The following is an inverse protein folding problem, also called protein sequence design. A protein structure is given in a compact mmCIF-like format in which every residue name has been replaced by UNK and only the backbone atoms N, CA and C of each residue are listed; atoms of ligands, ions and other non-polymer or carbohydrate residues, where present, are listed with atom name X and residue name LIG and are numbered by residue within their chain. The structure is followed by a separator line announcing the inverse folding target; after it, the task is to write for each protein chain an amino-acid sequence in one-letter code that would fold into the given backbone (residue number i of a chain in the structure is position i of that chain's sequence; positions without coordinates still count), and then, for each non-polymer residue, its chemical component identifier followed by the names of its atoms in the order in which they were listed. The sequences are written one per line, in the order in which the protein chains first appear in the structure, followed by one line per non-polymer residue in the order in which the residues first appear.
data_IF_607748823781
#
_entry.id   IF_607748823781
#
_cell.length_a   1.000
_cell.length_b   1.000
_cell.length_c   1.000
_cell.angle_alpha   90.00
_cell.angle_beta   90.00
_cell.angle_gamma   90.00
#
_symmetry.space_group_name_H-M   'P 1'
#
loop_
_entity.id
_entity.type
_entity.pdbx_description
1 polymer ?
#
# COMPACT_ATOMS: atom_id res chain seq x y z
N UNK A 1 7.12 -7.61 6.50
CA UNK A 1 6.39 -8.70 5.21
C UNK A 1 6.70 -7.75 4.01
N UNK A 2 7.38 -8.05 3.02
CA UNK A 2 7.51 -7.69 2.06
C UNK A 2 6.47 -6.74 1.34
N UNK A 3 5.32 -6.89 1.11
CA UNK A 3 3.89 -6.16 0.81
C UNK A 3 3.84 -4.95 1.77
N UNK A 4 4.50 -5.06 2.83
CA UNK A 4 3.96 -3.74 3.80
C UNK A 4 5.29 -2.74 3.78
N UNK A 5 6.30 -2.98 3.17
CA UNK A 5 7.82 -2.36 2.67
C UNK A 5 7.43 -1.47 1.50
N UNK A 6 6.79 -2.15 0.70
CA UNK A 6 6.69 -1.44 -0.81
C UNK A 6 5.19 -1.18 -1.30
N UNK A 7 5.16 0.07 -1.92
CA UNK A 7 3.83 0.80 -2.66
C UNK A 7 4.09 1.03 -3.79
N UNK A 8 3.20 0.88 -4.57
CA UNK A 8 2.97 1.58 -5.77
C UNK A 8 2.09 2.41 -6.37
N UNK A 9 2.02 3.21 -6.86
CA UNK A 9 1.02 4.03 -7.78
C UNK A 9 -0.38 2.95 -8.04
N UNK A 10 -1.84 3.41 -7.89
CA UNK A 10 -2.67 2.86 -8.22
C UNK A 10 -2.84 2.24 -9.40
N UNK A 11 -2.81 2.56 -10.57
CA UNK A 11 -2.65 2.27 -11.78
C UNK A 11 -1.88 0.85 -12.30
N UNK A 12 -0.17 1.12 -11.55
CA UNK A 12 0.45 -0.10 -11.42
C UNK A 12 0.00 -1.37 -10.29
N UNK A 13 -0.91 -1.31 -9.29
CA UNK A 13 -0.71 -2.14 -8.00
C UNK A 13 -1.30 -3.66 -8.60
N UNK A 14 -1.95 -3.68 -9.53
CA UNK A 14 -2.38 -4.95 -9.84
C UNK A 14 -1.22 -5.83 -10.55
N UNK A 15 -0.45 -4.83 -11.63
CA UNK A 15 0.49 -5.48 -12.22
C UNK A 15 2.04 -6.17 -11.50
N UNK A 16 2.21 -5.03 -10.12
CA UNK A 16 3.17 -5.26 -8.83
C UNK A 16 3.22 -6.57 -8.00
N UNK A 17 1.08 -6.41 -7.73
CA UNK A 17 0.81 -7.79 -6.96
C UNK A 17 0.73 -9.02 -7.39
N UNK A 18 0.95 -9.18 -9.21
CA UNK A 18 0.95 -10.39 -9.81
C UNK A 18 2.21 -11.00 -9.78
N UNK A 19 3.10 -10.32 -9.89
CA UNK A 19 4.61 -10.26 -9.80
C UNK A 19 5.63 -10.51 -8.84
N UNK A 20 4.76 -10.03 -7.58
CA UNK A 20 5.35 -10.08 -6.63
C UNK A 20 4.99 -11.50 -5.57
N UNK A 21 3.48 -11.61 -5.87
CA UNK A 21 3.22 -13.06 -5.66
C UNK A 21 3.30 -13.59 -4.42
N UNK A 22 3.56 -14.48 -4.39
CA UNK A 22 4.06 -15.29 -2.84
C UNK A 22 5.45 -14.38 -2.14
N UNK A 23 6.24 -13.55 -2.65
CA UNK A 23 7.32 -12.61 -2.60
C UNK A 23 6.72 -11.68 -1.58
N UNK A 24 5.04 -11.51 -1.47
CA UNK A 24 4.33 -10.22 -1.03
C UNK A 24 5.18 -11.18 0.79
N UNK A 25 4.38 -12.11 1.41
CA UNK A 25 4.77 -13.00 2.45
C UNK A 25 6.34 -13.18 2.91
N UNK A 26 7.39 -12.72 1.87
CA UNK A 26 8.50 -12.85 2.91
C UNK A 26 8.90 -11.60 3.61
N UNK A 27 9.98 -12.12 4.34
CA UNK A 27 9.90 -11.35 5.65
C UNK A 27 11.46 -10.86 5.64
N UNK A 28 11.44 -9.26 5.37
CA UNK A 28 12.91 -8.65 4.92
C UNK A 28 13.62 -8.63 6.49
N UNK A 29 14.43 -8.99 6.85
CA UNK A 29 15.38 -8.81 7.77
C UNK A 29 16.82 -7.99 8.10
N UNK A 30 17.36 -7.34 9.02
CA UNK A 30 18.23 -6.49 9.02
C UNK A 30 19.29 -7.15 9.00
N UNK A 31 19.96 -8.47 9.00
CA UNK A 31 20.73 -9.22 8.61
C UNK A 31 20.37 -10.77 8.52
N UNK A 32 21.58 -11.44 8.25
CA UNK A 32 21.94 -13.05 8.25
C UNK A 32 21.69 -13.63 9.70
N UNK A 33 21.97 -13.06 10.43
CA UNK A 33 22.03 -13.70 12.04
C UNK A 33 20.46 -13.36 12.72
N UNK A 34 19.83 -12.47 12.14
CA UNK A 34 18.40 -12.36 12.72
C UNK A 34 17.77 -13.32 12.07
N UNK A 35 17.83 -13.56 10.86
CA UNK A 35 17.19 -14.52 10.32
C UNK A 35 17.15 -16.16 10.63
N UNK A 36 18.44 -16.37 10.88
CA UNK A 36 18.80 -17.56 11.93
C UNK A 36 17.95 -17.75 12.64
N UNK A 37 18.03 -16.83 13.82
CA UNK A 37 17.57 -16.94 15.04
C UNK A 37 15.75 -17.06 15.20
N UNK A 38 15.21 -16.54 14.12
CA UNK A 38 14.08 -16.87 14.08
C UNK A 38 13.46 -17.92 13.84
N UNK A 39 14.35 -18.33 12.12
CA UNK A 39 14.15 -19.69 12.13
C UNK A 39 14.27 -20.89 12.96
N UNK A 40 15.17 -20.63 13.72
CA UNK A 40 15.39 -21.38 15.17
C UNK A 40 14.27 -21.59 15.74
N UNK A 41 13.99 -21.00 16.04
CA UNK A 41 12.50 -20.31 16.71
C UNK A 41 11.21 -21.35 16.06
N UNK A 42 10.90 -20.47 15.22
CA UNK A 42 10.48 -21.39 14.32
C UNK A 42 10.07 -22.69 14.16
N UNK A 43 11.12 -23.60 14.18
CA UNK A 43 11.33 -24.96 13.82
C UNK A 43 11.11 -25.70 15.62
N UNK A 44 12.06 -25.01 16.42
CA UNK A 44 11.43 -25.18 18.10
C UNK A 44 10.18 -25.13 18.31
N UNK A 45 9.56 -24.27 18.05
CA UNK A 45 8.14 -24.01 18.38
C UNK A 45 7.05 -24.44 17.22
N UNK A 46 7.80 -24.93 16.35
CA UNK A 46 6.77 -25.79 14.99
C UNK A 46 5.39 -24.76 14.52
N UNK A 47 5.90 -23.51 14.70
CA UNK A 47 5.00 -22.72 13.72
C UNK A 47 4.76 -22.94 12.61
N UNK A 48 5.30 -23.89 11.94
CA UNK A 48 5.72 -23.74 10.47
C UNK A 48 6.73 -22.84 9.56
N UNK A 49 6.60 -22.60 8.32
CA UNK A 49 8.02 -22.01 7.35
C UNK A 49 7.63 -20.62 7.10
N UNK A 50 8.30 -19.92 6.59
CA UNK A 50 8.70 -18.55 6.10
C UNK A 50 10.01 -17.94 5.39
N UNK A 51 9.90 -17.56 4.54
CA UNK A 51 11.30 -17.56 3.63
C UNK A 51 11.50 -15.91 4.09
N UNK A 52 12.99 -15.65 4.46
CA UNK A 52 13.44 -14.56 5.03
C UNK A 52 14.65 -13.99 3.61
N UNK A 53 14.51 -12.51 3.87
CA UNK A 53 15.36 -11.81 3.11
C UNK A 53 16.03 -10.81 4.00
N UNK A 54 17.40 -10.78 3.95
CA UNK A 54 18.44 -10.71 4.85
C UNK A 54 18.99 -9.55 4.18
N UNK A 55 18.66 -8.42 4.40
CA UNK A 55 19.32 -7.42 4.02
C UNK A 55 21.03 -6.66 3.32
N UNK A 56 21.86 -8.02 4.26
CA UNK A 56 23.19 -7.58 3.91
C UNK A 56 23.34 -9.40 3.17
N UNK A 57 22.84 -10.29 2.71
CA UNK A 57 22.54 -11.08 1.82
C UNK A 57 22.28 -10.88 0.65
N UNK A 58 20.63 -10.37 0.30
CA UNK A 58 20.56 -10.36 -1.11
C UNK A 58 20.99 -9.62 -1.75
N UNK A 59 21.29 -10.14 -3.37
CA UNK A 59 21.93 -9.70 -4.56
C UNK A 59 20.65 -9.50 -5.26
N UNK A 60 20.92 -8.01 -6.19
CA UNK A 60 20.28 -7.40 -7.09
C UNK A 60 21.14 -6.83 -8.23
N UNK A 61 20.13 -7.53 -9.45
CA UNK A 61 20.91 -7.23 -10.45
C UNK A 61 20.02 -6.88 -11.66
N UNK A 62 20.63 -5.44 -12.25
CA UNK A 62 19.24 -5.02 -13.16
C UNK A 62 20.23 -4.45 -14.30
N UNK A 63 19.70 -4.72 -15.76
CA UNK A 63 20.07 -4.19 -16.61
C UNK A 63 19.02 -3.53 -17.93
N UNK A 64 19.56 -3.00 -18.38
CA UNK A 64 17.98 -2.24 -19.48
C UNK A 64 18.40 -3.32 -20.78
N UNK A 65 17.40 -3.50 -21.31
CA UNK A 65 17.29 -3.66 -22.57
C UNK A 65 16.86 -2.44 -23.73
N UNK A 66 18.02 -2.86 -24.34
CA UNK A 66 18.35 -1.98 -25.38
C UNK A 66 16.97 -2.15 -26.58
N UNK A 67 16.49 -0.46 -27.08
CA UNK A 67 15.12 -0.29 -27.74
C UNK A 67 14.32 -0.86 -27.21
N UNK A 68 14.01 -1.38 -25.96
CA UNK A 68 12.51 -2.10 -25.25
C UNK A 68 11.46 -0.53 -24.95
N UNK A 69 11.79 0.43 -24.49
CA UNK A 69 11.47 1.26 -24.33
C UNK A 69 10.34 1.92 -25.47
N UNK A 70 10.96 1.65 -26.62
CA UNK A 70 10.84 1.78 -28.21
C UNK A 70 8.66 1.11 -27.61
N UNK A 71 9.16 0.18 -27.24
CA UNK A 71 7.91 -0.54 -27.53
C UNK A 71 6.43 -0.29 -27.62
N UNK A 72 5.60 0.19 -27.93
CA UNK A 72 4.12 1.01 -27.73
C UNK A 72 3.97 0.40 -26.47
N UNK A 73 3.92 -0.69 -26.17
CA UNK A 73 3.48 -1.82 -25.05
C UNK A 73 3.79 -1.61 -23.43
N UNK A 74 4.82 -0.98 -23.92
CA UNK A 74 6.36 -0.59 -22.71
C UNK A 74 5.53 0.25 -22.10
N UNK A 75 5.61 -0.04 -20.71
CA UNK A 75 5.42 0.86 -19.34
C UNK A 75 6.07 1.47 -18.39
N UNK A 76 7.14 0.34 -17.95
CA UNK A 76 8.10 0.15 -17.58
C UNK A 76 8.68 -1.20 -16.79
N UNK A 77 9.87 -1.14 -16.04
CA UNK A 77 10.57 -1.66 -15.14
C UNK A 77 9.64 -1.70 -13.89
N UNK A 78 9.35 -3.10 -13.49
CA UNK A 78 8.48 -3.06 -12.35
C UNK A 78 9.56 -2.52 -10.70
N UNK A 79 10.60 -2.89 -11.04
CA UNK A 79 11.34 -2.51 -10.14
C UNK A 79 11.52 -0.97 -10.04
N UNK A 80 11.33 -0.12 -10.93
CA UNK A 80 10.99 1.21 -10.80
C UNK A 80 9.89 1.88 -10.99
N UNK A 81 8.84 0.89 -10.93
CA UNK A 81 7.48 1.19 -10.44
C UNK A 81 6.58 1.16 -9.30
N UNK A 82 7.57 1.01 -8.27
CA UNK A 82 7.48 0.91 -6.61
C UNK A 82 8.21 2.13 -5.94
N UNK A 83 7.77 1.86 -4.99
CA UNK A 83 8.71 3.19 -3.53
C UNK A 83 8.82 2.12 -2.48
N UNK A 84 10.24 2.50 -1.49
CA UNK A 84 10.82 1.93 -0.51
C UNK A 84 11.10 2.93 0.23
N UNK A 85 11.34 3.10 1.51
CA UNK A 85 12.28 3.22 2.29
C UNK A 85 13.51 3.47 2.07
N UNK A 86 14.77 4.44 2.03
CA UNK A 86 15.94 4.25 1.81
C UNK A 86 16.83 3.22 2.48
N UNK A 87 16.37 2.58 3.57
CA UNK A 87 17.07 1.33 4.04
C UNK A 87 16.74 0.39 3.07
N UNK A 88 15.93 0.04 2.10
CA UNK A 88 15.28 -0.81 1.69
C UNK A 88 15.85 -1.05 0.29
N UNK A 89 16.58 0.17 -0.20
CA UNK A 89 16.78 0.37 -1.54
C UNK A 89 17.58 -0.91 -2.61
N UNK A 90 17.89 -1.61 -2.17
CA UNK A 90 17.87 -3.28 -2.94
C UNK A 90 16.90 -3.61 -3.14
N UNK A 91 15.50 -4.15 -2.65
CA UNK A 91 15.04 -4.81 -2.80
C UNK A 91 14.23 -4.58 -3.50
N UNK A 92 13.42 -3.62 -4.49
CA UNK A 92 13.01 -3.18 -5.61
C UNK A 92 13.40 -4.45 -6.71
N UNK A 93 14.61 -4.43 -6.38
CA UNK A 93 15.42 -5.00 -7.88
C UNK A 93 15.62 -6.25 -7.55
N UNK A 94 16.03 -6.64 -6.04
CA UNK A 94 15.67 -8.02 -5.90
C UNK A 94 14.73 -8.93 -6.29
N UNK A 95 13.20 -7.89 -5.84
CA UNK A 95 12.12 -9.22 -6.00
C UNK A 95 11.49 -8.99 -7.57
N UNK A 96 11.82 -7.66 -8.12
CA UNK A 96 11.67 -7.75 -9.63
C UNK A 96 12.48 -7.74 -11.11
N UNK A 97 14.01 -7.59 -10.49
CA UNK A 97 15.00 -7.39 -11.36
C UNK A 97 14.48 -6.39 -12.50
N UNK A 98 13.97 -6.78 -13.88
CA UNK A 98 14.12 -6.45 -14.62
C UNK A 98 12.54 -7.51 -15.28
N UNK A 99 12.18 -7.35 -14.59
CA UNK A 99 10.71 -7.92 -14.91
C UNK A 99 10.24 -6.65 -15.42
N UNK A 100 9.11 -6.81 -16.74
CA UNK A 100 8.19 -5.48 -17.09
C UNK A 100 6.86 -5.39 -16.68
N UNK A 101 6.45 -4.31 -17.01
CA UNK A 101 4.95 -3.75 -16.97
C UNK A 101 4.46 -3.58 -17.84
N UNK A 102 3.28 -3.98 -19.08
CA UNK A 102 2.97 -3.31 -20.08
C UNK A 102 1.53 -3.23 -20.38
N UNK A 103 0.39 -2.74 -21.06
CA UNK A 103 -0.87 -2.58 -21.32
C UNK A 103 -0.85 -3.54 -21.51
N UNK A 104 -1.33 -4.82 -22.75
CA UNK A 104 -1.99 -5.71 -22.84
C UNK A 104 -1.26 -7.14 -22.73
N UNK A 105 -1.85 -8.54 -22.80
CA UNK A 105 -1.14 -9.62 -23.32
C UNK A 105 -0.37 -9.76 -24.74
N UNK A 106 -1.06 -9.09 -25.64
CA UNK A 106 -0.09 -9.36 -27.13
C UNK A 106 0.92 -8.24 -26.86
N UNK A 107 0.83 -7.20 -26.44
CA UNK A 107 1.75 -6.54 -25.74
C UNK A 107 3.09 -7.15 -25.20
N UNK A 108 2.53 -8.08 -24.45
CA UNK A 108 3.74 -8.85 -23.37
C UNK A 108 4.03 -10.04 -24.41
N UNK A 109 3.25 -10.80 -25.49
CA UNK A 109 3.82 -11.70 -26.10
C UNK A 109 4.97 -10.90 -27.36
N UNK A 110 4.52 -9.87 -27.90
CA UNK A 110 4.97 -8.95 -28.91
C UNK A 110 6.81 -9.12 -28.20
N UNK A 111 6.75 -8.41 -26.91
CA UNK A 111 8.01 -8.40 -26.30
C UNK A 111 8.57 -9.29 -26.11
N UNK A 112 8.21 -10.63 -25.53
CA UNK A 112 9.11 -11.89 -25.60
C UNK A 112 9.39 -12.24 -26.60
N UNK A 113 8.93 -12.48 -27.78
CA UNK A 113 9.16 -12.72 -28.98
C UNK A 113 10.26 -12.35 -29.71
N UNK A 114 9.74 -11.03 -29.39
CA UNK A 114 10.98 -9.89 -30.44
C UNK A 114 12.60 -9.57 -29.77
N UNK A 115 12.42 -9.41 -28.39
CA UNK A 115 13.44 -9.58 -27.94
C UNK A 115 13.93 -10.53 -27.06
N UNK A 116 13.36 -11.88 -27.13
CA UNK A 116 13.95 -12.95 -26.37
C UNK A 116 13.92 -13.02 -24.89
N UNK A 117 13.43 -12.02 -23.86
CA UNK A 117 13.93 -11.95 -22.75
C UNK A 117 13.76 -12.60 -21.87
N UNK A 118 14.71 -12.69 -20.88
CA UNK A 118 14.16 -13.71 -19.75
C UNK A 118 13.63 -13.53 -18.58
N UNK A 119 13.02 -12.19 -18.64
CA UNK A 119 12.59 -11.65 -17.85
C UNK A 119 10.42 -12.08 -17.70
N UNK A 120 9.89 -12.07 -16.38
CA UNK A 120 9.11 -12.03 -16.44
C UNK A 120 8.32 -10.78 -17.09
N UNK A 121 6.78 -10.97 -17.33
CA UNK A 121 6.09 -9.82 -18.46
C UNK A 121 4.64 -9.55 -17.26
N UNK A 122 4.11 -8.55 -16.69
CA UNK A 122 3.01 -8.31 -16.59
C UNK A 122 2.27 -7.15 -17.29
N UNK A 123 0.91 -7.73 -17.65
CA UNK A 123 -0.08 -6.34 -18.03
C UNK A 123 -1.02 -5.65 -17.17
N UNK A 124 -1.07 -4.62 -17.25
CA UNK A 124 -1.87 -3.69 -16.49
C UNK A 124 -2.72 -4.37 -15.80
N UNK A 125 -3.24 -5.34 -16.22
CA UNK A 125 -5.09 -6.13 -15.84
C UNK A 125 -4.36 -7.34 -14.87
N UNK A 126 -3.36 -7.90 -14.97
CA UNK A 126 -3.09 -9.02 -14.38
C UNK A 126 -2.38 -9.52 -14.80
N UNK A 127 -2.24 -10.38 -16.13
CA UNK A 127 -1.82 -11.31 -16.90
C UNK A 127 -0.24 -11.46 -16.37
N UNK A 128 0.29 -12.45 -16.87
CA UNK A 128 1.86 -12.40 -16.81
C UNK A 128 2.12 -13.64 -17.73
N UNK A 129 3.34 -13.19 -18.37
CA UNK A 129 4.20 -14.28 -19.00
C UNK A 129 5.01 -14.54 -18.50
N UNK A 130 5.58 -15.89 -17.95
CA UNK A 130 6.72 -16.06 -17.17
C UNK A 130 8.02 -15.95 -18.31
N UNK A 131 9.22 -15.97 -17.02
CA UNK A 131 10.06 -15.77 -17.55
C UNK A 131 10.83 -16.81 -18.71
N UNK A 132 10.02 -18.17 -17.86
CA UNK A 132 10.25 -19.45 -19.62
C UNK A 132 9.00 -19.50 -20.32
N UNK A 133 8.39 -18.24 -20.67
CA UNK A 133 7.27 -18.47 -21.39
C UNK A 133 5.84 -19.36 -20.81
N UNK A 134 5.40 -19.61 -20.14
CA UNK A 134 4.24 -19.88 -19.17
C UNK A 134 3.73 -18.72 -19.33
N UNK A 135 2.59 -18.89 -19.44
CA UNK A 135 1.10 -17.32 -18.91
C UNK A 135 0.20 -18.18 -18.36
N UNK A 136 -0.15 -17.16 -17.50
CA UNK A 136 -0.85 -16.99 -16.67
C UNK A 136 -1.66 -15.85 -16.43
N UNK A 137 -3.35 -16.39 -16.59
CA UNK A 137 -4.79 -14.85 -16.97
C UNK A 137 -5.54 -15.41 -16.51
N UNK A 138 -6.79 -14.92 -16.64
CA UNK A 138 -8.28 -15.42 -16.18
C UNK A 138 -8.12 -14.50 -14.78
N UNK A 139 -9.52 -14.19 -14.46
CA UNK A 139 -10.04 -13.73 -13.45
C UNK A 139 -9.94 -14.74 -12.14
N UNK A 140 -9.04 -13.97 -10.96
CA UNK A 140 -8.84 -14.54 -9.77
C UNK A 140 -10.66 -14.18 -9.01
N UNK A 141 -10.66 -15.39 -8.34
CA UNK A 141 -12.34 -15.03 -7.47
C UNK A 141 -11.29 -14.19 -6.10
N UNK A 142 -10.33 -13.58 -5.89
CA UNK A 142 -10.32 -13.13 -4.77
C UNK A 142 -10.19 -11.50 -5.46
N UNK A 143 -11.25 -11.02 -5.08
CA UNK A 143 -11.68 -9.71 -5.38
C UNK A 143 -10.47 -8.80 -4.85
N UNK A 144 -10.53 -7.13 -5.24
CA UNK A 144 -9.25 -6.73 -5.13
C UNK A 144 -9.06 -6.33 -3.86
N UNK A 145 -10.64 -6.42 -2.69
CA UNK A 145 -10.27 -5.71 -1.68
C UNK A 145 -9.99 -6.96 -0.84
N UNK A 146 -9.27 -8.05 -0.88
CA UNK A 146 -8.65 -9.52 -0.38
C UNK A 146 -7.02 -9.60 -0.87
N UNK A 147 -6.48 -8.41 -1.69
CA UNK A 147 -5.15 -8.53 -2.44
C UNK A 147 -4.86 -7.55 -0.94
N UNK A 148 -3.12 -8.10 -0.50
CA UNK A 148 -2.64 -7.39 -0.16
C UNK A 148 -2.14 -5.48 -0.28
N UNK A 149 -1.99 -5.43 -1.67
CA UNK A 149 -2.19 -4.29 -1.65
C UNK A 149 -3.38 -3.55 -1.36
N UNK A 150 -4.33 -4.02 -2.15
CA UNK A 150 -5.60 -3.16 -1.55
C UNK A 150 -6.33 -3.10 -0.44
N UNK A 151 -5.94 -4.44 0.74
CA UNK A 151 -6.52 -4.06 2.34
C UNK A 151 -5.37 -2.59 2.85
N UNK A 152 -4.17 -2.75 2.16
CA UNK A 152 -3.42 -1.76 2.99
C UNK A 152 -3.69 -0.32 2.46
N UNK A 153 -3.97 -0.45 1.10
CA UNK A 153 -4.80 1.02 0.41
C UNK A 153 -6.09 0.97 1.43
N UNK A 154 -7.15 0.34 1.36
CA UNK A 154 -8.24 0.41 1.92
C UNK A 154 -7.84 1.21 3.74
N UNK A 155 -6.57 0.18 4.27
CA UNK A 155 -6.29 0.62 5.47
C UNK A 155 -6.10 2.60 5.34
N UNK A 156 -5.46 2.30 4.52
CA UNK A 156 -5.00 4.31 4.20
C UNK A 156 -5.97 4.93 4.51
N UNK A 157 -6.87 4.50 3.39
CA UNK A 157 -8.34 5.36 3.43
C UNK A 157 -9.20 5.03 4.85
N UNK A 158 -9.40 4.22 5.26
CA UNK A 158 -10.19 4.16 6.27
C UNK A 158 -9.33 5.04 7.50
N UNK A 159 -8.24 5.08 7.96
CA UNK A 159 -7.34 5.82 8.64
C UNK A 159 -7.50 7.40 8.58
N UNK A 160 -7.67 7.99 7.55
CA UNK A 160 -7.31 9.08 6.62
C UNK A 160 -9.32 9.05 6.86
N UNK A 161 -10.06 8.87 6.81
CA UNK A 161 -11.39 9.43 6.83
C UNK A 161 -11.84 9.40 8.71
N UNK A 162 -11.15 8.28 9.02
CA UNK A 162 -11.08 8.38 10.79
C UNK A 162 -10.04 9.75 11.49
N UNK A 163 -9.37 10.03 10.85
CA UNK A 163 -8.64 11.24 10.62
C UNK A 163 -9.43 12.39 10.87
N UNK A 164 -10.55 12.26 9.83
CA UNK A 164 -11.46 13.83 9.02
C UNK A 164 -12.43 13.69 10.42
N UNK A 165 -12.94 12.54 10.61
CA UNK A 165 -14.15 12.41 11.65
C UNK A 165 -14.21 12.82 13.22
N UNK A 166 -12.73 12.50 13.26
CA UNK A 166 -12.26 12.83 14.97
C UNK A 166 -11.71 14.24 14.80
N UNK A 167 -11.38 14.97 13.57
CA UNK A 167 -11.03 16.42 14.08
C UNK A 167 -12.55 17.57 13.94
N UNK A 168 -13.43 16.84 12.58
CA UNK A 168 -14.78 16.99 12.79
C UNK A 168 -15.26 16.77 14.42
N UNK A 169 -15.51 16.03 14.89
CA UNK A 169 -16.04 15.82 16.67
C UNK A 169 -15.47 16.34 17.22
N UNK A 170 -14.10 16.89 17.31
CA UNK A 170 -13.89 18.26 18.11
C UNK A 170 -14.11 19.03 17.72
N UNK A 171 -14.41 19.63 16.59
CA UNK A 171 -14.66 21.22 15.75
C UNK A 171 -15.98 20.98 16.83
N UNK A 172 -17.09 20.31 16.11
CA UNK A 172 -18.51 19.83 17.02
C UNK A 172 -18.89 20.22 18.33
N UNK A 173 -17.42 19.85 19.26
CA UNK A 173 -17.46 19.84 20.87
C UNK A 173 -17.18 21.16 21.36
N UNK A 174 -16.16 21.63 19.70
CA UNK A 174 -16.00 23.32 20.98
C UNK A 174 -17.23 23.97 20.96
N UNK A 175 -18.09 23.63 19.67
CA UNK A 175 -19.28 24.85 19.10
C UNK A 175 -20.20 24.18 20.01
N UNK A 176 -20.57 23.10 20.44
CA UNK A 176 -21.36 23.03 21.92
C UNK A 176 -21.21 23.40 23.07
N UNK A 177 -19.76 23.23 23.42
CA UNK A 177 -19.52 24.23 24.84
C UNK A 177 -19.59 25.76 24.25
N UNK A 178 -19.42 26.03 23.24
CA UNK A 178 -19.63 27.82 23.32
C UNK A 178 -21.03 28.00 23.78
N UNK A 179 -21.83 27.12 22.49
CA UNK A 179 -23.70 27.58 22.76
C UNK A 179 -23.97 27.43 23.91
N UNK A 180 -23.07 25.98 24.98
CA UNK A 180 -23.65 26.01 26.31
C UNK A 180 -23.32 27.30 27.13
N UNK A 181 -21.87 28.25 27.16
CA UNK A 181 -21.70 29.03 27.89
C UNK A 181 -22.20 30.49 26.90
N UNK A 182 -22.94 30.27 25.86
CA UNK A 182 -24.09 31.33 25.43
C UNK A 182 -25.34 31.61 26.13
N UNK A 183 -25.91 30.25 25.87
CA UNK A 183 -26.84 29.87 26.27
C UNK A 183 -26.83 30.17 28.05
N UNK A 184 -26.12 29.75 28.41
CA UNK A 184 -25.86 30.20 30.42
C UNK A 184 -25.91 31.54 30.80
N UNK A 185 -25.36 32.70 29.69
CA UNK A 185 -25.27 33.91 29.81
C UNK A 185 -26.35 34.59 29.60
N UNK A 186 -27.37 34.27 28.39
CA UNK A 186 -28.47 34.25 28.38
C UNK A 186 -29.45 34.27 29.25
N UNK A 187 -29.73 33.31 29.54
CA UNK A 187 -30.34 32.49 30.95
C UNK A 187 -30.29 33.65 32.56
N UNK A 188 -28.90 34.01 32.38
CA UNK A 188 -28.63 34.78 33.57
C UNK A 188 -29.33 36.38 33.19
N UNK A 189 -29.16 36.74 31.95
CA UNK A 189 -29.59 37.87 31.58
C UNK A 189 -31.06 38.14 31.93
N UNK A 190 -31.66 36.95 31.44
CA UNK A 190 -33.30 36.96 31.40
C UNK A 190 -33.88 36.68 33.03
N UNK A 191 -33.24 36.33 34.41
CA UNK A 191 -33.65 36.52 35.60
C UNK A 191 -32.79 37.77 35.61
N UNK A 192 -31.68 38.51 35.76
CA UNK A 192 -31.79 39.56 36.17
C UNK A 192 -32.64 40.60 35.82
N UNK A 193 -33.13 40.63 34.39
CA UNK A 193 -34.45 41.65 33.69
C UNK A 193 -35.71 41.25 34.18
N UNK A 194 -35.79 39.69 34.67
CA UNK A 194 -37.19 39.32 35.44
C UNK A 194 -37.46 39.90 37.04
N UNK A 195 -35.96 40.01 37.75
CA UNK A 195 -35.78 40.80 38.86
C UNK A 195 -35.91 42.08 38.88
N UNK A 196 -35.52 42.88 38.55
CA UNK A 196 -35.42 44.00 37.89
C UNK A 196 -37.20 44.65 37.53
N UNK A 197 -37.85 43.80 36.93
CA UNK A 197 -39.34 43.75 36.39
C UNK A 197 -40.02 44.02 37.80
N UNK A 198 -39.60 43.12 38.63
CA UNK A 198 -40.43 42.45 39.63
C UNK A 198 -40.49 43.29 40.59
N UNK A 199 -39.37 44.31 41.16
CA UNK A 199 -39.28 45.85 41.76
C UNK A 199 -39.66 46.37 41.31
N UNK A 200 -40.03 46.82 39.91
CA UNK A 200 -40.46 48.06 39.34
C UNK A 200 -41.90 47.71 39.50
N UNK A 201 -42.83 46.52 39.27
CA UNK A 201 -43.99 46.58 39.44
C UNK A 201 -44.07 46.47 40.77
N UNK A 202 -43.62 46.34 41.76
CA UNK A 202 -44.01 46.87 43.47
C UNK A 202 -43.69 47.82 43.91
N UNK A 203 -43.77 49.07 43.27
CA UNK A 203 -43.58 50.08 43.69
C UNK A 203 -44.23 51.00 43.01
#
# INVERSE_FOLDING_TARGET
MVANLISSPPKYAKAIEVLLGGSAQHIVTDNTDTAKNVISWLFQEKIGRATFLPLDLIESYFSEIRDLKGHPGFVGYAATLVRVEKQYGNLPVYLFGNDLVVRTLDDAVGIKKKFRIRSRIATLSGEIVGSRGSITGGQSKIENSDSFLGRKMKLIEITSKRKEMLNSSQIQEKSLKRIDEESHVLRNHERLVESELTQVLAE
#
